data_IF_785319110917
#
_entry.id   IF_785319110917
#
_cell.length_a   1.000
_cell.length_b   1.000
_cell.length_c   1.000
_cell.angle_alpha   90.00
_cell.angle_beta   90.00
_cell.angle_gamma   90.00
#
_symmetry.space_group_name_H-M   'P 1'
#
loop_
_entity.id
_entity.type
_entity.pdbx_description
1 polymer ?
#
# COMPACT_ATOMS: atom_id res chain seq x y z
N UNK A 1 16.61 14.88 -16.45
CA UNK A 1 15.85 15.27 -15.76
C UNK A 1 15.63 17.02 -16.17
N UNK A 2 16.46 17.63 -15.08
CA UNK A 2 16.71 18.97 -14.78
C UNK A 2 16.63 19.53 -16.24
N UNK A 3 17.91 18.94 -17.12
CA UNK A 3 18.31 19.78 -18.35
C UNK A 3 16.86 19.61 -19.33
N UNK A 4 16.16 19.08 -19.12
CA UNK A 4 14.71 18.82 -20.44
C UNK A 4 14.18 19.72 -20.02
N UNK A 5 13.56 19.81 -18.84
CA UNK A 5 12.75 20.44 -18.20
C UNK A 5 13.35 21.83 -17.68
N UNK A 6 14.25 22.41 -18.29
CA UNK A 6 14.96 23.95 -17.81
C UNK A 6 15.19 24.26 -16.52
N UNK A 7 15.28 23.45 -15.59
CA UNK A 7 15.33 23.74 -14.33
C UNK A 7 16.66 23.41 -13.64
N UNK A 8 16.92 23.79 -12.22
CA UNK A 8 18.12 23.83 -11.93
C UNK A 8 17.82 22.28 -11.38
N UNK A 9 19.69 22.11 -10.95
CA UNK A 9 19.18 19.97 -10.85
C UNK A 9 18.60 19.97 -9.48
N UNK A 10 19.10 21.36 -8.43
CA UNK A 10 18.65 20.84 -7.13
C UNK A 10 16.90 21.00 -6.73
N UNK A 11 15.92 21.27 -7.51
CA UNK A 11 14.68 21.64 -8.33
C UNK A 11 14.27 19.93 -8.24
N UNK A 12 14.92 19.06 -8.86
CA UNK A 12 14.88 17.91 -9.42
C UNK A 12 14.86 17.09 -8.13
N UNK A 13 15.96 17.23 -7.54
CA UNK A 13 16.55 16.40 -5.89
C UNK A 13 15.40 16.58 -5.11
N UNK A 14 14.48 18.04 -4.66
CA UNK A 14 13.89 18.18 -3.50
C UNK A 14 12.60 17.55 -4.01
N UNK A 15 12.10 17.56 -5.13
CA UNK A 15 10.95 16.81 -5.48
C UNK A 15 11.74 15.15 -5.40
N UNK A 16 12.46 15.02 -5.86
CA UNK A 16 12.92 13.20 -5.93
C UNK A 16 12.95 12.76 -4.50
N UNK A 17 13.53 13.93 -3.33
CA UNK A 17 13.47 13.34 -1.95
C UNK A 17 12.29 13.56 -1.31
N UNK A 18 11.56 14.63 -1.65
CA UNK A 18 10.32 14.77 -0.62
C UNK A 18 8.97 13.70 -1.06
N UNK A 19 9.22 13.17 -2.23
CA UNK A 19 8.00 12.53 -2.34
C UNK A 19 8.32 11.59 -2.66
N UNK A 20 7.76 10.19 -1.33
CA UNK A 20 8.20 8.96 -1.02
C UNK A 20 7.93 7.70 -2.07
N UNK A 21 6.87 8.42 -3.23
CA UNK A 21 6.93 7.46 -4.28
C UNK A 21 8.02 7.18 -5.52
N UNK A 22 9.19 8.34 -5.57
CA UNK A 22 10.19 8.22 -6.00
C UNK A 22 11.11 6.78 -5.72
N UNK A 23 11.39 6.33 -6.23
CA UNK A 23 12.30 5.19 -5.89
C UNK A 23 14.38 5.86 -5.77
N UNK A 24 14.92 6.13 -5.11
CA UNK A 24 15.96 6.59 -5.07
C UNK A 24 17.06 5.73 -5.65
N UNK A 25 16.74 4.34 -4.54
CA UNK A 25 17.47 3.48 -4.83
C UNK A 25 17.03 2.52 -5.73
N UNK A 26 17.85 0.86 -5.64
CA UNK A 26 16.63 -0.30 -6.63
C UNK A 26 15.88 -1.06 -5.50
N UNK A 27 14.55 -1.57 -6.01
CA UNK A 27 13.48 -1.93 -5.79
C UNK A 27 13.22 -3.21 -6.12
N UNK A 28 13.06 -4.17 -5.39
CA UNK A 28 12.15 -5.93 -5.75
C UNK A 28 11.35 -5.31 -6.55
N UNK A 29 10.90 -6.39 -7.08
CA UNK A 29 9.53 -6.67 -8.33
C UNK A 29 8.21 -6.01 -7.21
N UNK A 30 8.50 -6.40 -6.29
CA UNK A 30 7.05 -6.22 -5.09
C UNK A 30 7.86 -5.34 -4.39
N UNK A 31 7.48 -3.82 -4.10
CA UNK A 31 8.29 -3.24 -2.91
C UNK A 31 7.26 -3.38 -1.80
N UNK A 32 7.25 -3.78 -0.87
CA UNK A 32 6.78 -3.66 0.41
C UNK A 32 6.51 -2.58 1.81
N UNK A 33 5.87 -1.78 1.66
CA UNK A 33 6.05 -0.28 2.24
C UNK A 33 5.15 -0.67 3.33
N UNK A 34 5.59 -0.76 4.96
CA UNK A 34 5.16 -0.71 6.22
C UNK A 34 4.54 0.73 6.25
N UNK A 35 3.43 1.04 6.92
CA UNK A 35 2.84 2.30 7.48
C UNK A 35 3.68 2.55 8.64
N UNK A 36 4.56 3.21 9.19
CA UNK A 36 5.29 4.27 9.96
C UNK A 36 4.38 4.97 11.09
N UNK A 37 3.58 5.29 11.23
CA UNK A 37 3.06 6.50 11.18
C UNK A 37 2.01 6.10 12.96
N UNK A 38 2.00 6.97 13.49
CA UNK A 38 1.46 6.94 14.95
C UNK A 38 0.54 5.75 15.22
N UNK A 39 -0.98 5.88 14.16
CA UNK A 39 -1.91 4.76 14.27
C UNK A 39 -1.21 3.56 14.05
N UNK A 40 -0.76 3.07 13.33
CA UNK A 40 -0.21 1.64 12.84
C UNK A 40 0.63 1.54 13.76
N UNK A 41 1.88 2.34 14.64
CA UNK A 41 2.48 2.15 15.31
C UNK A 41 1.84 1.39 16.37
N UNK A 42 1.08 2.29 16.91
CA UNK A 42 0.29 1.90 17.96
C UNK A 42 -0.54 0.28 17.68
N UNK A 43 -1.20 -0.10 16.82
CA UNK A 43 -1.42 -1.08 16.67
C UNK A 43 -0.36 -2.37 15.95
N UNK A 44 0.57 -2.17 15.84
CA UNK A 44 1.90 -3.62 15.76
C UNK A 44 1.84 -3.07 14.18
N UNK A 45 2.91 -1.84 13.79
CA UNK A 45 3.05 -1.72 12.46
C UNK A 45 4.60 -2.38 12.46
N UNK A 46 5.13 -2.14 13.62
CA UNK A 46 6.42 -2.78 13.47
C UNK A 46 6.84 -3.81 14.05
N UNK A 47 6.03 -4.49 14.70
CA UNK A 47 5.97 -6.21 14.69
C UNK A 47 5.45 -6.62 13.24
N UNK A 48 4.83 -6.01 12.44
CA UNK A 48 4.81 -6.65 10.82
C UNK A 48 6.08 -6.57 10.05
N UNK A 49 6.83 -5.40 10.26
CA UNK A 49 7.88 -5.02 9.86
C UNK A 49 8.76 -5.70 10.28
N UNK A 50 9.29 -6.32 11.33
CA UNK A 50 9.93 -7.13 11.95
C UNK A 50 9.64 -8.31 11.19
N UNK A 51 8.30 -9.08 11.29
CA UNK A 51 8.11 -10.25 9.98
C UNK A 51 8.41 -9.99 9.19
N UNK A 52 8.20 -8.92 8.53
CA UNK A 52 8.55 -9.36 6.99
C UNK A 52 10.03 -9.19 6.59
N UNK A 53 10.63 -8.92 7.38
CA UNK A 53 12.39 -8.64 7.19
C UNK A 53 12.93 -9.79 7.43
N UNK A 54 12.37 -10.50 9.39
CA UNK A 54 12.89 -11.72 9.30
C UNK A 54 12.42 -13.16 8.28
N UNK A 55 11.22 -13.07 7.58
CA UNK A 55 10.67 -14.08 6.80
C UNK A 55 11.65 -13.58 5.56
N UNK A 56 11.89 -12.61 4.66
CA UNK A 56 12.82 -12.56 3.30
C UNK A 56 14.07 -12.23 4.02
N UNK A 57 14.80 -12.63 4.61
CA UNK A 57 16.08 -12.30 5.25
C UNK A 57 16.89 -11.21 4.87
N UNK A 58 16.39 -10.16 4.89
CA UNK A 58 17.27 -8.48 4.06
C UNK A 58 16.50 -7.46 5.32
N UNK A 59 17.42 -6.69 5.55
CA UNK A 59 17.15 -5.50 6.42
C UNK A 59 16.58 -4.74 5.31
N UNK A 60 15.68 -3.50 6.12
CA UNK A 60 15.08 -2.32 5.95
C UNK A 60 15.77 -1.61 4.45
N UNK A 61 15.13 -1.71 3.05
CA UNK A 61 15.50 -0.88 2.02
C UNK A 61 16.39 -1.81 1.05
N UNK A 62 16.57 -2.95 1.70
CA UNK A 62 17.48 -3.92 1.23
C UNK A 62 16.56 -5.02 -0.27
N UNK A 63 17.00 -5.35 -0.57
CA UNK A 63 16.66 -6.56 -1.88
C UNK A 63 16.61 -7.54 -1.99
N UNK A 64 15.60 -8.51 -1.92
CA UNK A 64 16.26 -10.06 -1.82
C UNK A 64 17.08 -10.41 -2.83
N UNK A 65 17.94 -11.43 -2.44
CA UNK A 65 18.57 -11.92 -3.87
C UNK A 65 18.32 -12.45 -4.96
N UNK A 66 17.22 -12.67 -5.15
CA UNK A 66 16.53 -13.14 -6.48
C UNK A 66 15.46 -12.11 -6.63
N UNK A 67 15.28 -10.97 -6.41
CA UNK A 67 15.05 -9.83 -6.79
C UNK A 67 13.55 -9.24 -6.82
N UNK A 68 13.18 -10.12 -5.91
CA UNK A 68 11.62 -10.17 -5.85
C UNK A 68 10.99 -9.08 -5.20
N UNK A 69 11.74 -9.26 -4.26
CA UNK A 69 11.12 -7.97 -2.61
C UNK A 69 12.10 -7.27 -2.08
N UNK A 70 11.78 -6.12 -1.78
CA UNK A 70 11.98 -5.27 -1.00
C UNK A 70 11.14 -4.57 -0.02
N UNK A 71 11.74 -4.39 0.97
CA UNK A 71 10.70 -3.91 2.38
C UNK A 71 11.13 -2.78 2.53
N UNK A 72 10.49 -1.30 2.86
CA UNK A 72 10.58 -0.01 3.10
C UNK A 72 9.61 0.07 4.21
N UNK A 73 9.62 1.36 5.18
CA UNK A 73 8.68 1.97 5.55
C UNK A 73 7.88 3.67 4.67
N UNK A 74 7.01 3.57 5.27
CA UNK A 74 6.22 4.74 4.67
C UNK A 74 5.34 5.85 5.57
N UNK A 75 5.23 6.77 5.08
CA UNK A 75 4.21 7.70 5.94
C UNK A 75 3.22 7.06 5.56
N UNK A 76 2.36 8.16 6.50
CA UNK A 76 0.65 7.77 6.42
C UNK A 76 -0.20 7.56 5.01
N UNK A 77 -0.77 6.57 5.17
CA UNK A 77 -0.92 6.40 3.55
C UNK A 77 -3.04 6.30 3.66
N UNK A 78 -2.96 7.34 4.41
CA UNK A 78 -4.98 7.52 5.15
C UNK A 78 -5.73 6.61 5.55
N UNK A 79 -5.05 5.47 6.36
CA UNK A 79 -6.46 4.10 6.05
C UNK A 79 -6.23 3.64 7.77
N UNK A 80 -5.98 4.59 8.73
CA UNK A 80 -6.08 4.39 9.56
C UNK A 80 -7.03 4.41 10.68
N UNK A 81 -8.09 3.89 10.31
CA UNK A 81 -9.43 3.68 11.06
C UNK A 81 -9.01 1.89 10.57
N UNK A 82 -8.33 1.09 9.54
CA UNK A 82 -8.07 -0.62 9.75
C UNK A 82 -6.70 -0.32 10.01
N UNK A 83 -6.14 0.18 11.13
CA UNK A 83 -4.34 -0.27 10.86
C UNK A 83 -4.52 -1.49 11.56
N UNK A 84 -3.13 -2.56 11.57
CA UNK A 84 -2.26 -1.47 10.83
C UNK A 84 -2.11 -1.79 9.25
N UNK A 85 -1.12 -1.44 8.74
CA UNK A 85 -1.65 -1.48 6.83
C UNK A 85 -0.23 -1.36 6.17
N UNK A 86 0.01 -2.31 5.52
CA UNK A 86 1.15 -2.28 4.36
C UNK A 86 0.15 -1.58 3.03
N UNK A 87 1.41 -1.29 2.09
CA UNK A 87 1.04 -1.08 0.96
C UNK A 87 2.18 -2.10 -0.08
N UNK A 88 1.63 -2.92 -1.30
CA UNK A 88 2.77 -3.91 -2.31
C UNK A 88 3.08 -2.91 -3.25
N UNK A 89 3.90 -1.85 -3.92
CA UNK A 89 3.77 -2.10 -5.06
C UNK A 89 4.63 -2.90 -5.95
N UNK A 90 3.98 -3.01 -6.44
CA UNK A 90 4.28 -3.74 -8.00
C UNK A 90 4.77 -3.91 -9.32
N UNK A 91 6.07 -3.72 -9.44
CA UNK A 91 6.16 -3.60 -10.57
C UNK A 91 6.60 -4.58 -11.89
N UNK A 92 6.25 -5.40 -11.91
CA UNK A 92 6.26 -6.51 -12.77
C UNK A 92 6.03 -6.28 -13.71
N UNK A 93 5.37 -5.24 -14.55
CA UNK A 93 4.85 -4.51 -15.62
C UNK A 93 5.58 -3.52 -16.41
N UNK A 94 6.99 -3.77 -15.44
CA UNK A 94 7.83 -2.65 -15.90
C UNK A 94 7.74 -1.21 -16.10
N UNK A 95 7.74 -0.55 -17.47
CA UNK A 95 7.41 1.12 -17.52
C UNK A 95 6.16 1.00 -18.39
N UNK A 96 5.35 -0.01 -18.56
CA UNK A 96 3.74 -0.10 -18.96
C UNK A 96 3.20 0.21 -17.55
N UNK A 97 3.27 0.27 -16.36
CA UNK A 97 2.52 1.10 -15.38
C UNK A 97 3.29 0.18 -14.00
N UNK A 98 2.74 0.62 -13.10
CA UNK A 98 2.52 -0.27 -11.62
C UNK A 98 1.46 0.15 -10.97
N UNK A 99 1.48 -0.76 -9.65
CA UNK A 99 0.15 -0.84 -8.89
C UNK A 99 0.49 -0.54 -7.91
N UNK A 100 0.02 0.30 -6.89
CA UNK A 100 -0.29 0.42 -5.56
C UNK A 100 -1.16 -0.49 -5.04
N UNK A 101 -1.34 -1.34 -4.05
CA UNK A 101 -2.62 -2.26 -3.32
C UNK A 101 -2.30 -1.87 -2.35
N UNK A 102 -3.23 -1.54 -1.34
CA UNK A 102 -3.12 -1.83 -0.26
C UNK A 102 -3.91 -2.81 0.79
N UNK A 103 -3.30 -3.18 1.88
CA UNK A 103 -3.73 -4.36 2.89
C UNK A 103 -3.83 -3.65 4.32
N UNK A 104 -4.91 -4.13 4.53
CA UNK A 104 -5.50 -3.14 5.89
C UNK A 104 -5.83 -4.15 7.00
N UNK A 105 -5.79 -3.63 8.28
CA UNK A 105 -6.24 -4.93 9.18
C UNK A 105 -4.95 -6.21 9.19
N UNK A 106 -3.67 -5.74 8.47
CA UNK A 106 -2.67 -6.95 8.65
C UNK A 106 -1.90 -7.28 9.86
N UNK A 107 -1.83 -8.70 10.03
CA UNK A 107 -1.35 -9.25 11.22
C UNK A 107 0.12 -9.91 10.83
N UNK A 108 1.01 -9.94 11.61
CA UNK A 108 2.18 -10.75 11.33
C UNK A 108 2.10 -12.11 10.06
N UNK A 109 0.92 -12.91 10.67
CA UNK A 109 1.04 -14.32 10.04
C UNK A 109 0.28 -13.89 8.58
N UNK A 110 -0.65 -12.73 8.84
CA UNK A 110 -1.19 -12.64 7.45
C UNK A 110 -0.29 -11.88 6.12
N UNK A 111 0.81 -10.85 7.05
CA UNK A 111 1.36 -10.17 5.91
C UNK A 111 2.57 -11.06 5.21
N UNK A 112 3.10 -12.25 5.77
CA UNK A 112 3.85 -13.53 5.31
C UNK A 112 3.00 -14.13 4.17
N UNK A 113 1.45 -14.93 4.80
CA UNK A 113 0.49 -15.22 3.65
C UNK A 113 0.07 -14.19 2.45
N UNK A 114 0.42 -13.18 2.30
CA UNK A 114 0.30 -12.00 1.35
C UNK A 114 1.43 -12.09 0.36
N UNK A 115 3.04 -12.50 1.15
CA UNK A 115 4.50 -12.45 0.44
C UNK A 115 4.22 -13.83 -0.46
N UNK A 116 3.91 -15.08 0.49
CA UNK A 116 4.12 -16.31 -0.21
C UNK A 116 2.59 -16.21 -1.50
N UNK A 117 1.60 -15.62 -1.42
CA UNK A 117 0.80 -15.48 -2.07
C UNK A 117 1.25 -14.84 -3.49
N UNK A 118 2.09 -13.86 -3.49
CA UNK A 118 3.04 -12.44 -4.46
C UNK A 118 3.86 -13.86 -4.89
N UNK A 119 4.45 -14.48 -4.31
CA UNK A 119 5.76 -15.36 -4.57
C UNK A 119 5.47 -16.43 -5.25
N UNK A 120 4.00 -16.98 -5.41
CA UNK A 120 3.28 -17.64 -6.06
C UNK A 120 3.19 -17.03 -7.71
N UNK A 121 2.92 -15.74 -7.80
CA UNK A 121 2.20 -15.24 -8.93
C UNK A 121 1.05 -14.79 -8.39
N UNK A 122 0.28 -15.12 -7.07
CA UNK A 122 -1.15 -14.64 -6.99
C UNK A 122 -1.53 -13.73 -6.51
N UNK A 123 -2.48 -13.02 -6.67
CA UNK A 123 -2.67 -11.71 -6.34
C UNK A 123 -3.61 -11.87 -5.37
N UNK A 124 -3.28 -11.72 -4.34
CA UNK A 124 -4.44 -11.72 -2.87
C UNK A 124 -5.08 -10.45 -3.09
N UNK A 125 -6.04 -10.35 -2.49
CA UNK A 125 -7.38 -9.71 -2.55
C UNK A 125 -6.81 -8.54 -1.66
N UNK A 126 -6.90 -7.38 -2.19
CA UNK A 126 -6.50 -6.14 -1.30
C UNK A 126 -7.64 -5.33 -0.81
N UNK A 127 -6.97 -4.27 0.59
CA UNK A 127 -8.14 -3.88 1.25
C UNK A 127 -8.04 -4.82 2.76
N UNK A 128 -9.31 -4.41 3.39
CA UNK A 128 -8.90 -4.88 4.44
C UNK A 128 -9.32 -6.31 4.76
N UNK A 129 -8.12 -7.32 5.47
CA UNK A 129 -7.84 -8.62 5.66
C UNK A 129 -8.57 -9.07 6.76
N UNK A 130 -9.20 -8.36 7.83
CA UNK A 130 -10.79 -8.48 8.30
C UNK A 130 -11.85 -8.58 7.88
N UNK A 131 -12.36 -9.97 8.02
CA UNK A 131 -13.24 -10.63 6.89
C UNK A 131 -14.94 -10.25 7.53
N UNK A 132 -14.40 -9.41 9.22
CA UNK A 132 -15.60 -8.53 9.86
C UNK A 132 -15.93 -7.23 9.94
N UNK A 133 -14.76 -6.75 9.14
CA UNK A 133 -14.79 -5.06 8.68
C UNK A 133 -15.46 -4.79 7.14
N UNK A 134 -16.67 -3.76 7.11
CA UNK A 134 -17.31 -3.00 6.05
C UNK A 134 -16.05 -2.99 5.58
N UNK A 135 -15.51 -2.98 3.90
CA UNK A 135 -14.67 -2.35 2.96
C UNK A 135 -14.58 -0.91 3.24
N UNK A 136 -13.84 0.05 2.88
CA UNK A 136 -13.92 1.67 3.06
C UNK A 136 -14.61 1.96 1.64
N UNK A 137 -14.74 1.33 0.64
CA UNK A 137 -15.37 1.31 -0.55
C UNK A 137 -16.98 2.05 -0.69
N UNK A 138 -17.31 2.36 -1.64
CA UNK A 138 -19.00 2.55 -1.18
C UNK A 138 -19.40 1.56 -2.05
N UNK A 139 -20.76 1.00 -1.20
CA UNK A 139 -21.41 0.50 -0.88
C UNK A 139 -21.79 -0.21 -2.87
N UNK A 140 -21.81 -1.09 -3.12
CA UNK A 140 -22.43 -1.24 -5.18
C UNK A 140 -21.31 -0.95 -6.01
N UNK A 141 -20.09 -0.57 -5.48
CA UNK A 141 -18.80 -0.47 -6.37
C UNK A 141 -19.35 0.78 -7.27
N UNK A 142 -19.87 2.13 -6.65
CA UNK A 142 -20.06 2.86 -7.21
C UNK A 142 -19.07 4.19 -7.14
N UNK A 143 -18.17 4.49 -8.23
CA UNK A 143 -17.15 5.29 -7.80
C UNK A 143 -16.82 6.31 -8.82
N UNK A 144 -17.44 6.52 -9.75
CA UNK A 144 -17.68 7.11 -10.43
C UNK A 144 -18.81 8.19 -10.82
N UNK A 145 -19.04 9.55 -11.10
CA UNK A 145 -19.85 10.11 -10.79
C UNK A 145 -20.77 10.45 -12.88
N UNK A 146 -20.65 9.56 -13.27
CA UNK A 146 -21.12 9.20 -15.18
C UNK A 146 -22.90 9.12 -14.20
N UNK A 147 -23.60 9.43 -13.63
CA UNK A 147 -25.10 9.17 -13.59
C UNK A 147 -25.24 10.04 -12.47
N UNK A 148 -26.76 10.49 -12.35
CA UNK A 148 -27.12 11.08 -10.99
C UNK A 148 -27.00 10.07 -10.05
N UNK A 149 -26.71 10.44 -8.75
CA UNK A 149 -26.55 9.63 -7.47
C UNK A 149 -28.18 8.93 -7.30
N UNK A 150 -28.30 8.18 -7.08
CA UNK A 150 -29.97 7.43 -6.62
C UNK A 150 -29.97 8.40 -4.83
N UNK A 151 -30.86 8.86 -4.91
CA UNK A 151 -31.32 9.11 -3.52
C UNK A 151 -30.91 8.20 -2.38
N UNK A 152 -30.59 7.93 -1.28
CA UNK A 152 -30.56 7.16 0.02
C UNK A 152 -31.47 6.60 0.07
N UNK A 153 -31.66 5.34 0.53
CA UNK A 153 -33.15 4.90 0.94
C UNK A 153 -33.49 5.37 2.08
N UNK A 154 -34.62 6.53 1.90
CA UNK A 154 -34.90 6.98 3.71
C UNK A 154 -35.62 6.18 4.17
N UNK A 155 -35.61 6.39 5.91
CA UNK A 155 -36.69 5.96 6.28
C UNK A 155 -38.15 6.41 6.42
N UNK A 156 -38.69 5.50 6.29
CA UNK A 156 -39.89 5.64 6.00
C UNK A 156 -40.90 6.00 7.36
N UNK A 157 -40.94 7.84 7.92
CA UNK A 157 -41.31 8.00 9.20
C UNK A 157 -42.65 7.68 9.22
N UNK A 158 -43.61 7.34 8.64
CA UNK A 158 -45.01 6.98 8.47
C UNK A 158 -45.51 5.47 9.15
N UNK A 159 -44.08 4.79 8.73
CA UNK A 159 -44.17 3.43 9.38
C UNK A 159 -43.75 3.16 10.56
N UNK A 160 -43.97 4.14 11.53
CA UNK A 160 -43.67 4.10 12.92
C UNK A 160 -44.75 4.00 14.13
#
# INVERSE_FOLDING_TARGET
VAKVIEVAPIRVYEVATFYSMFNRSKVGKYHLLVCGTTPCMIRGSREIEEALLKHLGVKRNEVTQDGFFSVGEMECMGCCVNAPMITVADYSNGSEGYTYNYYEDVTPEKVVEIVEKLRKGEKPPHGTQNPQRIRSGPAGGNTTLLSDPKPPPCRDLDAC
#
